data_IF_691131513639
#
_entry.id   IF_691131513639
#
_cell.length_a   1.000
_cell.length_b   1.000
_cell.length_c   1.000
_cell.angle_alpha   90.00
_cell.angle_beta   90.00
_cell.angle_gamma   90.00
#
_symmetry.space_group_name_H-M   'P 1'
#
loop_
_entity.id
_entity.type
_entity.pdbx_description
1 polymer ?
#
# COMPACT_ATOMS: atom_id res chain seq x y z
N UNK A 1 -2.35 64.95 36.77
CA UNK A 1 -1.93 63.89 36.02
C UNK A 1 -2.95 63.03 35.18
N UNK A 2 -3.57 62.88 33.65
CA UNK A 2 -4.75 62.54 33.03
C UNK A 2 -4.14 60.66 33.04
N UNK A 3 -4.66 60.50 33.59
CA UNK A 3 -4.77 59.09 33.11
C UNK A 3 -5.63 58.90 31.50
N UNK A 4 -5.15 58.00 30.41
CA UNK A 4 -5.43 58.21 29.08
C UNK A 4 -4.87 56.31 29.23
N UNK A 5 -6.28 56.02 29.22
CA UNK A 5 -7.37 56.04 28.71
C UNK A 5 -7.14 54.91 27.12
N UNK A 6 -7.66 53.92 26.83
CA UNK A 6 -8.22 52.84 26.27
C UNK A 6 -8.48 53.45 24.94
N UNK A 7 -7.16 54.00 24.43
CA UNK A 7 -7.60 54.33 22.70
C UNK A 7 -8.41 52.95 21.73
N UNK A 8 -9.32 53.44 21.34
CA UNK A 8 -9.81 52.20 20.27
C UNK A 8 -9.67 52.42 19.28
N UNK A 9 -9.43 51.21 18.31
CA UNK A 9 -9.49 51.20 17.20
C UNK A 9 -8.66 51.83 16.24
N UNK A 10 -7.39 50.96 16.04
CA UNK A 10 -6.40 51.08 15.51
C UNK A 10 -7.47 49.98 14.70
N UNK A 11 -7.21 49.50 13.35
CA UNK A 11 -7.65 48.89 12.09
C UNK A 11 -6.76 47.26 12.82
N UNK A 12 -7.10 46.35 13.46
CA UNK A 12 -6.01 45.26 13.90
C UNK A 12 -5.11 44.44 13.04
N UNK A 13 -3.99 45.02 12.82
CA UNK A 13 -3.25 44.14 11.80
C UNK A 13 -3.89 42.64 11.73
N UNK A 14 -4.13 41.93 10.26
CA UNK A 14 -4.67 40.20 10.86
C UNK A 14 -3.60 39.74 11.31
N UNK A 15 -4.33 38.88 12.92
CA UNK A 15 -3.26 38.27 13.47
C UNK A 15 -2.97 37.43 12.47
N UNK A 16 -1.31 37.14 12.39
CA UNK A 16 -0.41 35.58 11.96
C UNK A 16 -1.22 34.75 12.75
N UNK A 17 -1.28 33.49 11.81
CA UNK A 17 -1.65 32.73 12.43
C UNK A 17 -0.45 31.75 13.40
N UNK A 18 -0.86 30.75 14.35
CA UNK A 18 0.39 30.13 14.92
C UNK A 18 1.22 29.13 13.85
N UNK A 19 -0.01 28.32 12.95
CA UNK A 19 0.68 27.62 11.64
C UNK A 19 1.51 28.59 11.06
N UNK A 20 1.38 30.04 10.44
CA UNK A 20 2.10 30.99 9.59
C UNK A 20 3.35 31.31 10.31
N UNK A 21 3.26 31.29 11.94
CA UNK A 21 4.35 31.70 12.56
C UNK A 21 5.58 30.63 12.56
N UNK A 22 5.35 29.06 12.42
CA UNK A 22 5.37 27.71 12.80
C UNK A 22 6.33 27.48 11.29
N UNK A 23 5.85 28.12 10.06
CA UNK A 23 6.21 27.46 8.94
C UNK A 23 5.32 26.62 8.38
N UNK A 24 4.44 25.73 9.03
CA UNK A 24 3.60 24.65 9.17
C UNK A 24 2.57 24.80 8.13
N UNK A 25 2.00 24.01 6.96
CA UNK A 25 0.56 24.62 6.24
C UNK A 25 -0.26 23.64 7.06
N UNK A 26 -0.12 22.75 8.44
CA UNK A 26 -0.70 21.99 8.49
C UNK A 26 -1.04 23.23 10.30
N UNK A 27 -2.74 22.60 10.45
CA UNK A 27 -3.45 23.84 11.42
C UNK A 27 -3.42 23.63 12.60
N UNK A 28 -2.12 24.10 13.01
CA UNK A 28 -1.48 24.52 14.88
C UNK A 28 -2.75 24.73 15.55
N UNK A 29 -3.39 25.37 15.52
CA UNK A 29 -4.93 26.33 16.36
C UNK A 29 -5.52 24.17 16.42
N UNK A 30 -6.00 24.09 15.26
CA UNK A 30 -6.83 23.07 15.54
C UNK A 30 -6.38 21.69 16.01
N UNK A 31 -5.12 21.24 15.75
CA UNK A 31 -4.64 20.71 16.43
C UNK A 31 -4.16 20.75 18.31
N UNK A 32 -4.23 22.05 18.18
CA UNK A 32 -4.34 22.66 20.05
C UNK A 32 -6.14 21.90 20.45
N UNK A 33 -6.77 22.35 19.78
CA UNK A 33 -8.64 22.07 20.25
C UNK A 33 -8.42 20.55 20.31
N UNK A 34 -8.30 19.73 19.38
CA UNK A 34 -8.33 18.24 19.54
C UNK A 34 -7.54 17.61 20.74
N UNK A 35 -6.42 18.29 20.74
CA UNK A 35 -5.74 17.62 22.41
C UNK A 35 -6.43 17.96 23.26
N UNK A 36 -7.08 19.24 23.55
CA UNK A 36 -7.92 19.13 24.87
C UNK A 36 -9.39 19.19 24.90
N UNK A 37 -9.71 18.38 23.57
CA UNK A 37 -11.31 17.89 23.64
C UNK A 37 -10.40 16.10 24.08
N UNK A 38 -9.71 15.84 23.55
CA UNK A 38 -9.39 14.45 23.78
C UNK A 38 -8.94 14.05 25.17
N UNK A 39 -8.68 14.94 25.85
CA UNK A 39 -8.55 14.70 27.60
C UNK A 39 -7.48 13.73 28.01
N UNK A 40 -6.40 14.02 26.66
CA UNK A 40 -5.05 13.17 27.06
C UNK A 40 -4.13 13.47 28.26
N UNK A 41 -4.76 14.99 28.95
CA UNK A 41 -3.92 15.31 29.63
C UNK A 41 -4.80 16.91 30.35
N UNK A 42 -4.82 17.46 31.61
CA UNK A 42 -5.11 18.20 32.38
C UNK A 42 -4.59 20.04 31.90
N UNK A 43 -3.67 19.85 31.27
CA UNK A 43 -2.74 21.26 30.42
C UNK A 43 -1.89 20.21 29.49
N UNK A 44 -2.57 21.22 28.19
CA UNK A 44 -1.78 20.99 27.63
C UNK A 44 -0.88 22.19 27.06
N UNK A 45 0.29 22.16 26.93
CA UNK A 45 1.52 22.96 26.95
C UNK A 45 1.69 23.59 25.53
N UNK A 46 1.66 25.09 25.32
CA UNK A 46 1.98 25.91 24.14
C UNK A 46 2.50 25.14 22.49
N UNK A 47 3.89 24.58 23.10
CA UNK A 47 4.48 24.19 22.06
C UNK A 47 4.28 22.75 21.29
N UNK A 48 3.23 21.97 22.51
CA UNK A 48 3.00 20.38 21.90
C UNK A 48 2.06 20.54 20.69
N UNK A 49 1.09 21.36 20.43
CA UNK A 49 0.24 21.37 19.19
C UNK A 49 1.10 21.70 17.93
N UNK A 50 2.04 22.36 18.11
CA UNK A 50 2.95 22.65 17.15
C UNK A 50 4.05 21.71 16.80
N UNK A 51 4.46 20.81 17.80
CA UNK A 51 5.52 19.46 17.40
C UNK A 51 4.86 18.69 16.56
N UNK A 52 3.46 18.48 17.31
CA UNK A 52 2.71 17.49 16.68
C UNK A 52 2.16 17.97 15.04
N UNK A 53 1.47 19.18 15.45
CA UNK A 53 1.12 19.92 13.88
C UNK A 53 2.65 19.17 12.68
N UNK A 54 3.52 19.47 12.93
CA UNK A 54 4.83 19.25 12.25
C UNK A 54 5.37 17.82 12.05
N UNK A 55 5.31 16.51 12.90
CA UNK A 55 5.09 15.60 12.57
C UNK A 55 3.76 15.15 11.66
N UNK A 56 2.48 15.36 11.75
CA UNK A 56 1.45 15.21 11.06
C UNK A 56 1.97 15.61 9.61
N UNK A 57 2.74 17.29 9.98
CA UNK A 57 2.99 17.39 8.24
C UNK A 57 3.62 16.83 7.65
N UNK A 58 5.02 15.98 7.93
CA UNK A 58 5.92 15.68 7.55
C UNK A 58 5.49 14.03 7.04
N UNK A 59 4.61 13.33 7.60
CA UNK A 59 4.15 12.14 7.30
C UNK A 59 3.35 11.89 6.54
N UNK A 60 2.53 13.18 6.47
CA UNK A 60 1.40 13.30 5.51
C UNK A 60 2.05 13.55 4.15
N UNK A 61 3.35 14.48 4.45
CA UNK A 61 4.00 14.89 2.84
C UNK A 61 4.71 13.80 2.44
N UNK A 62 5.39 12.65 3.14
CA UNK A 62 5.87 11.49 2.84
C UNK A 62 5.50 10.62 1.92
N UNK A 63 3.98 10.21 2.87
CA UNK A 63 3.21 9.45 2.37
C UNK A 63 2.20 9.90 0.77
N UNK A 64 2.23 10.93 0.92
CA UNK A 64 1.85 11.78 -0.54
C UNK A 64 2.90 11.83 -1.49
N UNK A 65 4.04 11.87 -1.25
CA UNK A 65 5.29 11.84 -1.96
C UNK A 65 5.10 10.59 -3.06
N UNK A 66 5.20 9.48 -1.97
CA UNK A 66 5.55 8.14 -2.13
C UNK A 66 4.33 8.17 -2.99
N UNK A 67 3.38 8.01 -3.03
CA UNK A 67 2.21 8.22 -3.49
C UNK A 67 1.74 8.81 -4.73
N UNK A 68 2.36 10.10 -4.84
CA UNK A 68 2.57 11.03 -6.26
C UNK A 68 3.51 10.26 -7.10
N UNK A 69 4.14 9.62 -6.80
CA UNK A 69 5.88 8.36 -7.26
C UNK A 69 4.96 7.45 -8.06
N UNK A 70 4.29 6.43 -7.22
CA UNK A 70 3.60 5.35 -7.57
C UNK A 70 2.25 5.71 -8.77
N UNK A 71 1.70 7.37 -8.59
CA UNK A 71 0.58 7.06 -9.45
C UNK A 71 1.27 7.82 -10.64
N UNK A 72 1.91 8.46 -10.59
CA UNK A 72 3.29 8.71 -12.11
C UNK A 72 3.50 7.47 -12.58
N UNK A 73 4.05 6.51 -12.15
CA UNK A 73 4.58 5.21 -12.09
C UNK A 73 3.34 4.03 -13.31
N UNK A 74 2.46 4.61 -12.75
CA UNK A 74 1.06 4.09 -13.27
C UNK A 74 0.72 5.28 -14.18
N UNK A 75 1.09 5.78 -14.52
CA UNK A 75 0.91 6.56 -15.97
C UNK A 75 -0.57 7.74 -14.97
N UNK A 76 -1.13 8.02 -13.85
CA UNK A 76 -1.85 8.78 -13.19
C UNK A 76 -1.98 10.18 -12.87
N UNK A 77 -2.11 11.37 -13.13
CA UNK A 77 -2.35 12.28 -12.82
C UNK A 77 -2.89 12.70 -11.43
N UNK A 78 -3.66 11.42 -10.93
CA UNK A 78 -4.19 12.05 -9.38
C UNK A 78 -4.24 10.59 -8.51
N UNK A 79 -3.89 10.70 -7.35
CA UNK A 79 -3.63 9.86 -6.33
C UNK A 79 -4.91 8.83 -6.02
N UNK A 80 -5.43 8.07 -5.84
CA UNK A 80 -6.26 7.04 -5.75
C UNK A 80 -5.55 6.05 -4.49
N UNK A 81 -6.68 5.47 -3.65
CA UNK A 81 -6.61 4.70 -2.64
C UNK A 81 -5.49 3.45 -2.84
N UNK A 82 -5.25 2.52 -4.10
CA UNK A 82 -4.28 2.24 -4.57
C UNK A 82 -2.97 2.61 -4.56
N UNK A 83 -2.62 3.65 -4.84
CA UNK A 83 -1.29 4.06 -4.81
C UNK A 83 -0.84 4.67 -3.16
N UNK A 84 -1.88 5.33 -2.16
CA UNK A 84 -1.29 5.21 -0.94
C UNK A 84 -1.13 3.61 -0.30
N UNK A 85 -1.57 2.77 -0.58
CA UNK A 85 -1.49 1.12 -0.42
C UNK A 85 -0.11 1.16 -1.19
N UNK A 86 0.10 1.18 -2.38
CA UNK A 86 1.67 0.81 -2.89
C UNK A 86 2.87 1.78 -2.01
N UNK A 87 2.63 3.00 -2.18
CA UNK A 87 3.19 3.77 -1.42
C UNK A 87 3.69 3.35 0.04
N UNK A 88 2.52 3.21 1.08
CA UNK A 88 2.90 2.64 2.26
C UNK A 88 3.25 1.06 2.58
N UNK A 89 3.00 -0.07 1.44
CA UNK A 89 3.60 -1.16 1.64
C UNK A 89 5.02 -1.46 1.05
N UNK A 90 5.49 -0.58 0.60
CA UNK A 90 6.86 -0.67 -0.37
C UNK A 90 7.69 -0.17 0.56
N UNK A 91 7.35 0.90 1.46
CA UNK A 91 8.19 1.62 2.46
C UNK A 91 8.48 0.71 3.69
N UNK A 92 9.39 0.72 4.11
CA UNK A 92 9.52 -0.48 5.38
C UNK A 92 9.20 0.55 6.76
N UNK A 93 9.58 1.58 6.78
CA UNK A 93 9.32 2.64 8.08
C UNK A 93 7.76 2.73 8.38
N UNK A 94 7.04 2.93 6.86
CA UNK A 94 5.17 3.21 6.57
C UNK A 94 4.85 1.82 6.83
N UNK A 95 5.26 1.03 6.28
CA UNK A 95 4.45 -0.28 6.68
C UNK A 95 4.45 -1.00 7.95
N UNK A 96 5.64 -0.66 8.35
CA UNK A 96 5.71 -1.07 9.99
C UNK A 96 4.65 -0.24 11.21
N UNK A 97 4.78 1.22 10.91
CA UNK A 97 4.36 2.13 11.53
C UNK A 97 2.55 1.81 11.30
N UNK A 98 2.17 1.58 9.92
CA UNK A 98 0.89 1.12 9.69
C UNK A 98 0.27 -0.39 9.45
N UNK A 99 0.57 -1.15 9.93
CA UNK A 99 1.27 -2.76 9.77
C UNK A 99 -0.37 -3.34 10.02
N UNK A 100 -1.48 -2.09 11.38
CA UNK A 100 -2.35 -2.89 11.36
C UNK A 100 -3.92 -1.63 10.48
N UNK A 101 -3.09 -0.94 10.34
CA UNK A 101 -3.96 -0.11 9.20
C UNK A 101 -4.76 -1.03 8.02
N UNK A 102 -5.56 -0.98 7.79
CA UNK A 102 -6.74 -1.18 6.61
C UNK A 102 -7.19 0.31 5.66
N UNK A 103 -6.14 -0.21 4.54
CA UNK A 103 -6.24 1.02 3.31
C UNK A 103 -7.68 0.57 2.52
N UNK A 104 -9.02 1.22 2.48
CA UNK A 104 -9.71 0.96 1.89
C UNK A 104 -9.68 1.49 0.31
N UNK A 105 -9.66 0.39 -0.71
CA UNK A 105 -10.16 0.45 -1.74
C UNK A 105 -8.51 0.61 -2.62
N UNK A 106 -7.82 0.02 -1.51
CA UNK A 106 -6.26 0.44 -1.92
C UNK A 106 -5.55 -1.30 -2.43
N UNK A 107 -6.56 -2.50 -2.44
CA UNK A 107 -5.97 -3.34 -3.15
C UNK A 107 -4.76 -4.45 -2.80
N UNK A 108 -4.61 -5.14 -2.66
CA UNK A 108 -3.16 -6.18 -2.51
C UNK A 108 -2.08 -5.50 -2.93
N UNK A 109 -0.74 -5.24 -2.54
CA UNK A 109 0.37 -5.29 -3.57
C UNK A 109 0.19 -6.78 -4.33
N UNK A 110 0.45 -6.91 -5.67
CA UNK A 110 0.51 -7.86 -6.41
C UNK A 110 1.60 -8.59 -6.13
N UNK A 111 1.64 -9.77 -5.36
CA UNK A 111 2.77 -10.77 -4.71
C UNK A 111 2.62 -11.64 -6.12
N UNK A 112 3.57 -11.21 -7.32
CA UNK A 112 3.37 -12.36 -8.56
C UNK A 112 4.92 -12.76 -8.28
N UNK A 113 5.08 -13.70 -8.03
CA UNK A 113 6.45 -14.62 -7.97
C UNK A 113 7.11 -14.13 -8.60
N UNK A 114 8.58 -13.73 -8.40
CA UNK A 114 9.45 -13.41 -9.61
C UNK A 114 10.08 -14.25 -10.22
N UNK A 115 9.53 -15.64 -10.37
CA UNK A 115 10.18 -16.62 -10.87
C UNK A 115 10.22 -16.74 -12.35
N UNK A 116 8.55 -16.17 -12.41
CA UNK A 116 8.11 -16.03 -14.13
C UNK A 116 8.75 -14.66 -14.94
N UNK A 117 9.58 -14.46 -15.25
CA UNK A 117 10.75 -13.72 -16.17
C UNK A 117 9.97 -13.17 -17.49
N UNK A 118 9.89 -11.82 -17.95
CA UNK A 118 9.45 -11.57 -19.47
C UNK A 118 10.25 -12.20 -19.95
N UNK A 119 11.62 -12.72 -20.28
CA UNK A 119 12.19 -13.65 -21.02
C UNK A 119 11.38 -15.27 -21.45
N UNK A 120 10.77 -15.44 -20.09
CA UNK A 120 10.32 -16.78 -20.36
C UNK A 120 9.19 -16.80 -20.96
N UNK A 121 8.20 -15.72 -20.41
CA UNK A 121 6.89 -15.69 -21.25
C UNK A 121 7.16 -15.57 -22.61
N UNK A 122 7.90 -14.10 -23.26
CA UNK A 122 8.46 -14.34 -24.23
C UNK A 122 9.05 -15.54 -25.13
N UNK A 123 9.99 -16.36 -24.71
CA UNK A 123 10.33 -17.76 -24.90
C UNK A 123 9.09 -18.37 -25.64
N UNK A 124 8.31 -18.61 -24.20
CA UNK A 124 7.06 -19.14 -24.81
C UNK A 124 6.29 -18.82 -25.78
N UNK A 125 6.41 -18.10 -25.56
CA UNK A 125 5.34 -17.20 -27.12
C UNK A 125 5.53 -17.21 -28.30
N UNK A 126 7.15 -16.92 -28.66
CA UNK A 126 7.83 -16.86 -29.75
C UNK A 126 7.78 -18.55 -30.25
N UNK A 127 7.79 -19.98 -29.67
CA UNK A 127 7.53 -20.94 -29.70
C UNK A 127 5.97 -21.06 -30.24
N UNK A 128 5.39 -20.81 -29.77
CA UNK A 128 3.50 -20.46 -30.11
C UNK A 128 3.52 -19.81 -31.25
N UNK A 129 4.67 -18.92 -32.01
CA UNK A 129 4.64 -18.48 -33.11
C UNK A 129 4.29 -17.11 -33.04
N UNK A 130 4.21 -16.44 -32.08
CA UNK A 130 4.08 -14.84 -31.95
C UNK A 130 4.81 -14.05 -32.34
N UNK A 131 4.25 -13.45 -33.15
CA UNK A 131 5.61 -12.31 -33.56
C UNK A 131 5.63 -10.96 -32.84
N UNK A 132 4.81 -10.30 -31.84
CA UNK A 132 4.65 -9.52 -30.99
C UNK A 132 3.63 -9.19 -29.78
N UNK A 133 3.88 -9.03 -28.98
CA UNK A 133 3.53 -9.18 -27.26
C UNK A 133 2.95 -8.04 -26.70
N UNK A 134 1.53 -7.75 -26.49
CA UNK A 134 1.55 -6.26 -25.57
C UNK A 134 2.32 -6.31 -24.39
N UNK A 135 2.71 -5.30 -24.11
CA UNK A 135 3.22 -5.13 -22.47
C UNK A 135 2.13 -5.62 -21.31
N UNK A 136 0.75 -5.59 -21.65
CA UNK A 136 0.00 -5.84 -20.59
C UNK A 136 -0.28 -7.37 -20.38
N UNK A 137 0.27 -8.31 -21.12
CA UNK A 137 -0.04 -9.59 -21.29
C UNK A 137 1.16 -10.48 -20.18
N UNK A 138 2.43 -9.78 -20.11
CA UNK A 138 3.08 -10.30 -19.22
C UNK A 138 2.74 -10.57 -17.18
N UNK A 139 1.80 -9.15 -17.08
CA UNK A 139 1.10 -9.16 -15.79
C UNK A 139 0.03 -10.32 -15.89
N UNK A 140 -0.76 -9.91 -16.89
CA UNK A 140 -2.73 -11.05 -17.01
C UNK A 140 -1.45 -12.66 -17.23
N UNK A 141 -0.72 -12.96 -17.62
CA UNK A 141 0.04 -14.74 -17.90
C UNK A 141 0.04 -14.79 -16.56
N UNK A 142 0.97 -13.50 -15.40
CA UNK A 142 1.51 -14.00 -14.11
C UNK A 142 0.85 -14.66 -13.41
N UNK A 143 -0.87 -13.44 -13.32
CA UNK A 143 -1.89 -13.83 -12.48
C UNK A 143 -2.45 -14.96 -12.91
N UNK A 144 -2.85 -15.77 -14.22
CA UNK A 144 -3.50 -16.85 -14.60
C UNK A 144 -3.01 -17.49 -13.66
N UNK A 145 -1.11 -17.54 -14.03
CA UNK A 145 -0.59 -18.99 -13.33
C UNK A 145 -0.19 -18.76 -12.00
N UNK A 146 -0.24 -18.03 -11.18
CA UNK A 146 -0.68 -17.78 -10.06
C UNK A 146 -1.50 -18.40 -9.38
N UNK A 147 -3.10 -18.03 -9.54
CA UNK A 147 -4.19 -18.94 -9.45
C UNK A 147 -4.42 -20.52 -9.76
N UNK A 148 -3.60 -20.77 -10.96
CA UNK A 148 -3.40 -21.92 -11.39
C UNK A 148 -2.74 -22.87 -10.51
N UNK A 149 -1.35 -22.25 -10.17
CA UNK A 149 -0.47 -23.11 -9.25
C UNK A 149 -0.58 -22.83 -7.22
N UNK A 150 -1.21 -21.69 -7.18
CA UNK A 150 -1.81 -21.85 -5.99
C UNK A 150 -2.70 -22.99 -5.88
N UNK A 151 -3.96 -23.54 -6.91
CA UNK A 151 -4.94 -24.30 -6.79
C UNK A 151 -4.15 -25.84 -6.52
N UNK A 152 -3.57 -25.35 -7.72
CA UNK A 152 -2.83 -27.08 -7.40
C UNK A 152 -2.09 -27.84 -6.49
N UNK A 153 -0.93 -26.85 -5.82
CA UNK A 153 -0.58 -26.73 -4.63
C UNK A 153 -1.82 -27.55 -3.56
N UNK A 154 -2.37 -26.46 -3.15
CA UNK A 154 -3.57 -27.18 -2.45
C UNK A 154 -4.04 -28.47 -2.40
N UNK A 155 -4.64 -28.66 -3.89
CA UNK A 155 -4.97 -29.79 -4.22
C UNK A 155 -3.84 -31.18 -3.76
N UNK A 156 -2.90 -30.69 -4.08
CA UNK A 156 -1.40 -31.88 -3.89
C UNK A 156 -1.07 -32.04 -2.78
N UNK A 157 -1.16 -30.99 -1.54
CA UNK A 157 -0.79 -30.59 -0.19
C UNK A 157 -1.88 -31.94 0.47
N UNK A 158 -3.14 -31.45 0.46
CA UNK A 158 -4.04 -32.57 0.94
C UNK A 158 -4.15 -33.97 0.28
N UNK A 159 -3.71 -34.20 -0.52
CA UNK A 159 -3.18 -35.59 -0.94
C UNK A 159 -1.93 -36.02 -0.13
N UNK A 160 -1.06 -35.38 0.34
CA UNK A 160 0.08 -35.34 0.50
C UNK A 160 -0.18 -35.70 2.26
N UNK A 161 -0.93 -35.03 2.69
CA UNK A 161 -1.58 -34.80 4.13
C UNK A 161 -2.33 -36.32 4.41
N UNK A 162 -3.44 -36.44 3.61
CA UNK A 162 -4.48 -37.72 3.79
C UNK A 162 -3.46 -39.02 3.76
N UNK A 163 -2.20 -39.26 2.78
CA UNK A 163 -1.09 -40.00 2.73
C UNK A 163 -0.64 -40.23 4.05
N UNK A 164 -0.40 -39.18 4.69
CA UNK A 164 0.42 -39.31 6.15
C UNK A 164 1.49 -38.63 5.61
N UNK A 165 2.28 -38.52 4.74
CA UNK A 165 3.36 -38.14 4.32
C UNK A 165 3.52 -36.32 4.68
N UNK A 166 4.81 -35.99 4.64
CA UNK A 166 5.26 -34.88 5.17
C UNK A 166 6.08 -33.95 3.84
N UNK A 167 6.53 -35.04 2.85
CA UNK A 167 6.86 -34.92 1.43
C UNK A 167 5.67 -34.53 0.36
N UNK A 168 5.46 -33.78 -0.20
CA UNK A 168 4.71 -33.23 -1.31
C UNK A 168 5.73 -34.40 -2.68
N UNK A 169 5.05 -35.53 -3.14
CA UNK A 169 5.35 -36.32 -4.57
C UNK A 169 4.95 -35.94 -5.79
N UNK A 170 5.42 -36.42 -6.80
CA UNK A 170 5.21 -36.11 -8.10
C UNK A 170 3.71 -36.80 -8.64
N UNK A 171 2.99 -37.77 -7.35
CA UNK A 171 1.94 -38.57 -7.31
C UNK A 171 0.75 -37.24 -6.64
N UNK A 172 1.61 -36.91 -6.09
CA UNK A 172 -0.06 -35.52 -5.23
C UNK A 172 -0.12 -34.74 -6.27
N UNK A 173 0.78 -34.00 -7.13
CA UNK A 173 0.33 -33.23 -8.34
C UNK A 173 -0.13 -33.45 -9.31
N UNK A 174 -0.02 -35.13 -9.76
CA UNK A 174 -0.45 -35.53 -10.58
C UNK A 174 -2.20 -36.15 -10.09
N UNK A 175 -2.22 -36.10 -9.37
CA UNK A 175 -3.66 -36.30 -8.58
C UNK A 175 -4.84 -35.18 -8.79
N UNK A 176 -4.02 -33.98 -7.92
CA UNK A 176 -4.09 -32.64 -8.15
C UNK A 176 -5.12 -32.22 -9.36
N UNK A 177 -3.88 -32.63 -10.54
CA UNK A 177 -4.30 -32.36 -11.71
C UNK A 177 -5.09 -33.78 -12.31
N UNK A 178 -5.76 -34.44 -12.01
CA UNK A 178 -6.34 -35.25 -12.44
C UNK A 178 -7.45 -34.75 -11.69
N UNK A 179 -8.20 -34.07 -10.79
CA UNK A 179 -8.96 -33.69 -9.93
C UNK A 179 -9.68 -32.69 -10.33
N UNK A 180 -8.82 -31.71 -11.43
CA UNK A 180 -9.04 -30.14 -11.98
C UNK A 180 -9.36 -30.69 -13.24
N UNK A 181 -9.45 -32.22 -13.51
CA UNK A 181 -9.81 -32.69 -15.07
C UNK A 181 -8.68 -32.34 -16.04
N UNK A 182 -7.65 -32.02 -15.76
CA UNK A 182 -6.03 -31.93 -16.18
C UNK A 182 -5.03 -32.88 -16.62
N UNK A 183 -5.32 -33.69 -17.74
CA UNK A 183 -4.98 -34.64 -18.07
C UNK A 183 -3.33 -34.70 -18.72
N UNK A 184 -2.03 -34.62 -17.27
CA UNK A 184 -0.85 -34.83 -17.94
C UNK A 184 -0.27 -35.57 -18.97
N UNK A 185 -0.22 -35.59 -20.13
CA UNK A 185 0.42 -36.72 -20.98
C UNK A 185 1.69 -37.54 -20.44
N UNK A 186 1.76 -38.72 -20.22
CA UNK A 186 2.82 -39.70 -19.47
C UNK A 186 2.85 -39.77 -18.03
N UNK A 187 1.90 -39.82 -17.63
CA UNK A 187 1.42 -39.84 -16.23
C UNK A 187 -0.02 -40.93 -16.11
N UNK A 188 -0.29 -41.60 -16.61
CA UNK A 188 -1.37 -42.38 -16.61
C UNK A 188 -1.06 -43.77 -16.97
N UNK A 189 -0.68 -44.48 -15.57
CA UNK A 189 -1.12 -45.81 -15.18
C UNK A 189 -2.08 -45.72 -13.75
#
# INVERSE_FOLDING_TARGET
MSGRGKTGGKARAKAKTRSSRAGLQFPVGRVHRLLRKGNYAERVGAGAPVYLAAVLEYLTAEILELAGNAARDNKKTRIIPRHLQLAVRNDEELNKLLGGVTIAQGGVLPNIQAGITKPAIRRLARRGGVKRISGLIYEETRGVLKVFLENVIRDAVTYTEHAKRKTVTAMDVVYALKRQGRTLYGFGG
#
